data_IF_482005315082
#
_entry.id   IF_482005315082
#
_cell.length_a   1.000
_cell.length_b   1.000
_cell.length_c   1.000
_cell.angle_alpha   90.00
_cell.angle_beta   90.00
_cell.angle_gamma   90.00
#
_symmetry.space_group_name_H-M   'P 1'
#
loop_
_entity.id
_entity.type
_entity.pdbx_description
1 polymer ?
#
# COMPACT_ATOMS: atom_id res chain seq x y z
N UNK A 1 1.33 12.81 -28.29
CA UNK A 1 0.69 12.71 -27.38
C UNK A 1 1.04 12.68 -26.21
N UNK A 2 1.28 13.30 -25.42
CA UNK A 2 1.27 14.17 -23.89
C UNK A 2 0.73 13.83 -22.61
N UNK A 3 0.56 12.53 -22.56
CA UNK A 3 -0.51 12.10 -21.34
C UNK A 3 0.14 9.89 -20.65
N UNK A 4 1.48 9.80 -21.89
CA UNK A 4 2.02 8.48 -21.10
C UNK A 4 2.53 8.53 -19.46
N UNK A 5 2.60 9.34 -19.53
CA UNK A 5 2.64 10.13 -18.17
C UNK A 5 2.34 9.62 -17.25
N UNK A 6 1.01 10.24 -17.32
CA UNK A 6 -0.21 10.32 -16.75
C UNK A 6 -1.11 9.03 -16.43
N UNK A 7 -0.96 8.15 -18.01
CA UNK A 7 -1.38 6.64 -17.55
C UNK A 7 -0.75 5.92 -16.91
N UNK A 8 1.14 5.91 -16.70
CA UNK A 8 1.76 5.11 -15.89
C UNK A 8 1.17 5.33 -14.08
N UNK A 9 1.54 6.86 -14.04
CA UNK A 9 0.69 6.93 -12.71
C UNK A 9 -0.46 6.50 -12.34
N UNK A 10 -1.59 6.57 -12.90
CA UNK A 10 -2.75 5.86 -13.07
C UNK A 10 -2.89 4.38 -12.99
N UNK A 11 -1.99 3.85 -13.31
CA UNK A 11 -2.01 2.06 -13.11
C UNK A 11 -1.23 1.95 -11.87
N UNK A 12 0.00 2.50 -11.53
CA UNK A 12 0.27 2.37 -10.13
C UNK A 12 -0.41 2.84 -9.09
N UNK A 13 -1.72 3.68 -9.16
CA UNK A 13 -2.69 4.08 -8.15
C UNK A 13 -3.55 2.76 -8.40
N UNK A 14 -4.14 2.18 -9.28
CA UNK A 14 -5.26 1.03 -8.99
C UNK A 14 -4.29 -0.02 -8.65
N UNK A 15 -2.88 -0.83 -9.38
CA UNK A 15 -2.65 -1.62 -8.31
C UNK A 15 -1.95 -1.51 -6.74
N UNK A 16 -2.25 -0.12 -6.51
CA UNK A 16 -1.60 0.29 -5.24
C UNK A 16 -2.95 -0.42 -4.20
N UNK A 17 -3.99 0.37 -4.83
CA UNK A 17 -5.70 0.78 -4.36
C UNK A 17 -6.16 -1.25 -4.58
N UNK A 18 -5.89 -1.93 -5.16
CA UNK A 18 -6.12 -3.42 -5.60
C UNK A 18 -5.32 -3.92 -4.53
N UNK A 19 -3.76 -3.78 -4.62
CA UNK A 19 -3.23 -4.73 -3.16
C UNK A 19 -4.39 -4.32 -1.53
N UNK A 20 -3.74 -2.65 -1.52
CA UNK A 20 -4.71 -2.37 -0.22
C UNK A 20 -6.02 -2.98 0.44
N UNK A 21 -6.89 -3.29 -0.96
CA UNK A 21 -8.36 -4.26 -0.72
C UNK A 21 -7.90 -5.59 0.32
N UNK A 22 -7.19 -6.33 0.00
CA UNK A 22 -6.58 -7.60 0.39
C UNK A 22 -6.10 -7.45 1.99
N UNK A 23 -6.38 -6.40 2.47
CA UNK A 23 -6.57 -6.36 4.18
C UNK A 23 -7.98 -6.66 4.44
N UNK A 24 -8.94 -5.67 3.83
CA UNK A 24 -10.67 -5.82 4.80
C UNK A 24 -10.83 -6.97 4.34
N UNK A 25 -10.56 -7.93 3.27
CA UNK A 25 -10.60 -9.50 2.63
C UNK A 25 -10.71 -10.32 3.42
N UNK A 26 -9.28 -10.27 4.01
CA UNK A 26 -8.50 -10.71 5.23
C UNK A 26 -9.32 -11.04 6.46
N UNK A 27 -9.55 -9.95 6.82
CA UNK A 27 -10.02 -9.77 8.33
C UNK A 27 -11.68 -10.13 8.31
N UNK A 28 -12.43 -9.86 6.99
CA UNK A 28 -13.25 -10.56 7.07
C UNK A 28 -13.67 -12.04 6.67
N UNK A 29 -12.82 -12.66 5.69
CA UNK A 29 -12.60 -14.07 6.09
C UNK A 29 -12.06 -14.88 7.13
N UNK A 30 -11.55 -14.33 8.20
CA UNK A 30 -10.84 -14.67 9.14
C UNK A 30 -12.10 -13.93 10.35
N UNK A 31 -12.57 -13.72 10.37
CA UNK A 31 -14.06 -13.28 11.40
C UNK A 31 -15.04 -14.12 10.76
N UNK A 32 -15.27 -14.64 9.44
CA UNK A 32 -15.98 -15.84 9.19
C UNK A 32 -15.80 -17.29 9.42
N UNK A 33 -14.07 -17.31 9.52
CA UNK A 33 -13.66 -18.23 10.04
C UNK A 33 -13.79 -18.78 11.34
N UNK A 34 -13.40 -17.63 11.99
CA UNK A 34 -13.44 -17.94 13.44
C UNK A 34 -14.68 -18.58 14.22
N UNK A 35 -16.09 -17.72 13.23
CA UNK A 35 -17.38 -17.65 14.03
C UNK A 35 -17.85 -19.08 13.31
N UNK A 36 -17.02 -19.97 12.54
CA UNK A 36 -17.64 -21.44 12.01
C UNK A 36 -16.77 -22.71 12.83
N UNK A 37 -16.03 -21.76 14.00
CA UNK A 37 -15.14 -22.84 14.97
C UNK A 37 -15.80 -22.44 16.16
N UNK A 38 -15.81 -24.03 16.67
CA UNK A 38 -15.70 -24.40 17.91
C UNK A 38 -15.07 -24.08 18.90
N UNK A 39 -13.82 -24.04 18.59
CA UNK A 39 -12.04 -23.26 19.49
C UNK A 39 -11.41 -23.38 17.99
N UNK A 40 -11.06 -21.90 18.34
CA UNK A 40 -9.97 -21.11 17.32
C UNK A 40 -8.73 -21.75 18.10
N UNK A 41 -7.85 -22.32 17.06
CA UNK A 41 -6.52 -22.69 17.30
C UNK A 41 -5.71 -21.12 17.46
N UNK A 42 -4.92 -20.92 18.40
CA UNK A 42 -3.92 -19.90 18.09
C UNK A 42 -3.13 -19.49 16.51
N UNK A 43 -2.92 -18.67 15.99
CA UNK A 43 -2.04 -18.34 15.11
C UNK A 43 -0.29 -18.89 15.15
N UNK A 44 0.48 -19.75 14.89
CA UNK A 44 1.93 -20.03 14.59
C UNK A 44 2.41 -18.74 14.59
N UNK A 45 4.23 -18.79 15.42
CA UNK A 45 4.92 -17.71 15.36
C UNK A 45 5.30 -17.21 13.90
N UNK A 46 5.38 -18.23 13.29
CA UNK A 46 5.54 -17.79 11.41
C UNK A 46 4.36 -17.04 11.15
N UNK A 47 3.04 -17.92 11.26
CA UNK A 47 1.99 -16.58 11.26
C UNK A 47 1.88 -15.35 11.53
N UNK A 48 2.06 -14.92 12.39
CA UNK A 48 2.31 -13.78 13.04
C UNK A 48 3.63 -12.62 12.29
N UNK A 49 4.55 -13.18 12.35
CA UNK A 49 5.34 -12.70 11.64
C UNK A 49 5.13 -12.15 9.83
N UNK A 50 4.35 -13.17 9.68
CA UNK A 50 3.75 -13.03 7.95
C UNK A 50 2.79 -12.27 8.00
N UNK A 51 1.84 -12.11 9.16
CA UNK A 51 0.57 -11.41 8.92
C UNK A 51 1.25 -10.01 9.24
N UNK A 52 1.83 -9.66 10.34
CA UNK A 52 2.90 -8.26 10.30
C UNK A 52 3.41 -7.97 9.20
N UNK A 53 4.13 -7.89 8.34
CA UNK A 53 4.60 -8.19 7.04
C UNK A 53 3.86 -7.58 6.09
N UNK A 54 2.63 -8.57 5.84
CA UNK A 54 1.91 -8.28 5.19
C UNK A 54 0.79 -7.08 5.42
N UNK A 55 0.38 -6.67 6.49
CA UNK A 55 0.18 -5.54 6.99
C UNK A 55 0.39 -4.28 6.88
N UNK A 56 2.26 -4.53 7.21
CA UNK A 56 2.99 -3.44 7.15
C UNK A 56 3.42 -2.81 5.71
N UNK A 57 3.25 -3.97 4.93
CA UNK A 57 2.92 -3.70 3.41
C UNK A 57 1.92 -2.89 2.75
N UNK A 58 0.73 -3.78 3.53
CA UNK A 58 -0.66 -2.91 3.21
C UNK A 58 -0.77 -1.26 3.47
N UNK A 59 -0.49 -0.91 4.60
CA UNK A 59 -0.73 0.06 5.36
C UNK A 59 0.54 1.36 4.43
N UNK A 60 1.68 0.76 3.86
CA UNK A 60 2.40 1.59 2.96
C UNK A 60 2.12 1.58 1.49
N UNK A 61 1.38 0.50 1.07
CA UNK A 61 0.45 0.58 -0.23
C UNK A 61 -0.54 1.77 0.03
N UNK A 62 -1.04 1.61 0.62
CA UNK A 62 -2.18 2.53 0.68
C UNK A 62 -1.94 4.33 1.14
N UNK A 63 -0.71 4.62 1.99
CA UNK A 63 0.26 5.34 1.91
C UNK A 63 0.77 6.14 0.14
N UNK A 64 1.20 5.00 -0.52
CA UNK A 64 1.99 5.34 -1.59
C UNK A 64 0.94 5.66 -3.04
N UNK A 65 -0.42 5.15 -2.56
CA UNK A 65 -1.70 5.40 -3.12
C UNK A 65 -2.06 6.71 -3.31
N UNK A 66 -1.96 7.36 -2.30
CA UNK A 66 -2.59 8.16 -1.69
C UNK A 66 -1.07 9.65 -2.17
N UNK A 67 0.13 9.37 -2.21
CA UNK A 67 0.98 9.96 -3.17
C UNK A 67 1.08 9.99 -4.29
N UNK A 68 0.84 9.06 -5.21
CA UNK A 68 0.81 9.03 -6.45
C UNK A 68 -0.80 9.49 -7.08
N UNK A 69 -1.42 9.74 -5.90
CA UNK A 69 -3.23 10.55 -6.42
C UNK A 69 -2.53 11.96 -6.98
N UNK A 70 -1.37 12.00 -5.45
CA UNK A 70 -1.32 13.73 -5.58
C UNK A 70 -0.15 14.12 -6.75
N UNK A 71 0.57 13.43 -6.93
CA UNK A 71 1.38 13.30 -8.04
C UNK A 71 0.64 13.43 -9.20
N UNK A 72 -0.34 12.39 -9.80
CA UNK A 72 -1.17 12.57 -10.68
C UNK A 72 -1.77 13.90 -10.80
N UNK A 73 -2.32 14.26 -10.28
CA UNK A 73 -2.88 16.02 -9.78
C UNK A 73 -2.08 16.79 -9.97
N UNK A 74 -0.75 17.02 -9.69
CA UNK A 74 -0.15 17.68 -9.70
C UNK A 74 0.44 17.98 -11.23
N UNK A 75 1.03 16.67 -11.41
CA UNK A 75 1.37 16.38 -12.90
C UNK A 75 0.15 16.78 -14.23
N UNK A 76 -1.01 16.56 -13.96
CA UNK A 76 -1.89 17.04 -14.46
C UNK A 76 -2.35 18.35 -14.54
N UNK A 77 -2.20 18.98 -13.50
CA UNK A 77 -2.28 20.63 -13.50
C UNK A 77 -0.96 21.13 -14.56
N UNK A 78 0.02 20.62 -14.17
CA UNK A 78 1.18 21.67 -14.68
C UNK A 78 1.17 21.09 -16.06
N UNK A 79 0.86 20.15 -16.94
CA UNK A 79 0.52 19.89 -18.28
C UNK A 79 -0.47 20.97 -18.87
N UNK A 80 -1.28 21.29 -17.94
CA UNK A 80 -2.76 21.89 -18.73
C UNK A 80 -2.39 23.49 -18.79
N UNK A 81 -1.53 24.34 -17.45
CA UNK A 81 -0.96 25.16 -17.61
C UNK A 81 0.02 25.65 -18.71
N UNK A 82 0.93 24.83 -19.26
CA UNK A 82 2.36 24.77 -19.96
C UNK A 82 2.32 24.38 -21.08
N UNK A 83 0.91 23.85 -21.53
CA UNK A 83 0.81 23.18 -23.26
C UNK A 83 2.27 24.04 -23.99
N UNK A 84 2.65 24.98 -24.05
CA UNK A 84 3.46 25.79 -24.80
C UNK A 84 5.30 25.69 -24.84
N UNK A 85 5.70 24.98 -23.72
CA UNK A 85 6.68 25.15 -23.25
C UNK A 85 7.85 23.88 -23.40
N UNK A 86 8.29 23.81 -24.16
CA UNK A 86 9.46 22.49 -24.57
C UNK A 86 9.90 21.57 -23.47
N UNK A 87 10.01 22.30 -22.04
CA UNK A 87 10.42 21.93 -21.20
C UNK A 87 9.85 20.74 -20.46
N UNK A 88 8.28 20.99 -20.85
CA UNK A 88 7.26 20.36 -20.32
C UNK A 88 7.05 18.73 -21.26
N UNK A 89 7.22 18.50 -21.94
CA UNK A 89 7.36 17.66 -22.92
C UNK A 89 8.55 17.01 -21.85
N UNK A 90 8.93 17.00 -21.55
CA UNK A 90 10.08 15.59 -20.47
C UNK A 90 9.16 15.48 -19.04
N UNK A 91 7.88 16.40 -18.49
CA UNK A 91 7.45 15.45 -17.61
C UNK A 91 6.34 14.93 -18.27
N UNK A 92 5.65 15.25 -19.17
CA UNK A 92 4.56 14.08 -19.87
C UNK A 92 5.49 12.38 -20.42
N UNK A 93 6.98 12.68 -20.56
CA UNK A 93 7.61 11.46 -20.63
C UNK A 93 7.33 10.37 -19.90
N UNK A 94 6.74 9.28 -20.02
CA UNK A 94 6.42 7.86 -19.90
C UNK A 94 7.81 7.50 -18.22
N UNK A 95 8.93 7.91 -18.85
CA UNK A 95 10.14 7.82 -17.91
C UNK A 95 10.07 8.73 -17.19
N UNK A 96 9.45 9.60 -16.81
CA UNK A 96 9.17 10.99 -15.60
C UNK A 96 8.08 9.89 -14.62
N UNK A 97 6.98 9.58 -14.98
CA UNK A 97 5.89 8.36 -14.10
C UNK A 97 6.41 7.51 -13.44
N UNK A 98 7.69 6.82 -14.26
CA UNK A 98 8.24 5.71 -13.68
C UNK A 98 9.38 6.46 -12.51
N UNK A 99 10.31 7.35 -12.70
CA UNK A 99 10.82 7.92 -11.62
C UNK A 99 9.70 8.26 -10.24
N UNK A 100 8.75 8.86 -10.65
CA UNK A 100 7.94 9.37 -9.41
C UNK A 100 7.51 8.39 -8.65
N UNK A 101 7.16 7.66 -9.24
CA UNK A 101 6.71 5.88 -9.07
C UNK A 101 7.50 5.27 -7.57
N UNK A 102 9.17 5.63 -8.29
CA UNK A 102 9.75 5.07 -7.30
C UNK A 102 10.25 5.80 -6.34
N UNK A 103 10.72 7.18 -6.32
CA UNK A 103 11.15 7.90 -5.59
C UNK A 103 9.58 8.00 -4.00
N UNK A 104 8.43 8.51 -4.97
CA UNK A 104 6.86 7.83 -3.94
C UNK A 104 7.32 6.47 -3.00
N UNK A 105 7.75 5.40 -3.78
CA UNK A 105 7.45 4.01 -3.28
C UNK A 105 8.93 3.98 -2.05
N UNK A 106 10.32 4.74 -2.33
CA UNK A 106 11.21 4.68 -1.39
C UNK A 106 10.74 5.53 -0.12
N UNK A 107 10.50 6.64 -0.33
CA UNK A 107 10.12 7.67 0.76
C UNK A 107 8.84 7.07 1.61
N UNK A 108 7.45 6.17 0.83
CA UNK A 108 6.95 5.53 1.88
C UNK A 108 7.95 4.24 2.47
N UNK A 109 8.71 3.61 1.68
CA UNK A 109 8.84 2.31 2.62
C UNK A 109 9.75 3.51 3.44
N UNK A 110 10.58 4.05 3.42
CA UNK A 110 11.33 4.75 4.63
C UNK A 110 10.39 5.28 6.14
N UNK A 111 9.33 5.60 5.88
CA UNK A 111 7.70 5.63 6.65
C UNK A 111 7.64 4.63 6.89
N UNK A 112 7.79 3.42 6.59
CA UNK A 112 6.72 2.22 6.78
C UNK A 112 8.05 1.69 7.86
N UNK A 113 9.21 1.57 7.32
CA UNK A 113 10.11 1.10 8.26
C UNK A 113 10.42 1.52 9.70
N UNK A 114 10.34 2.83 9.47
CA UNK A 114 10.34 3.69 11.09
C UNK A 114 9.16 3.52 11.70
N UNK A 115 7.62 2.72 11.21
CA UNK A 115 6.33 2.54 11.60
C UNK A 115 6.61 0.68 12.26
N UNK A 116 7.49 0.26 11.34
CA UNK A 116 7.66 -1.50 11.65
C UNK A 116 8.30 -1.72 13.04
N UNK A 117 9.44 -0.63 12.97
CA UNK A 117 10.08 -0.72 14.07
C UNK A 117 9.74 -0.34 15.86
N UNK A 118 8.81 0.25 15.61
CA UNK A 118 7.69 1.13 16.90
C UNK A 118 7.15 -0.19 17.72
N UNK A 119 6.58 -1.06 16.92
CA UNK A 119 5.51 -2.08 17.45
C UNK A 119 6.68 -3.36 17.82
N UNK A 120 6.00 -3.04 19.46
CA UNK A 120 6.84 -4.57 19.98
C UNK A 120 5.65 -5.58 20.22
N UNK A 121 5.82 -7.20 19.95
CA UNK A 121 4.67 -8.43 20.29
C UNK A 121 4.88 -8.10 21.59
N UNK A 122 3.67 -8.65 22.10
CA UNK A 122 3.68 -8.52 23.55
C UNK A 122 3.23 -10.33 23.64
N UNK A 123 3.73 -10.59 24.45
CA UNK A 123 3.27 -12.30 24.96
C UNK A 123 1.84 -12.27 25.69
N UNK A 124 0.58 -12.59 24.97
CA UNK A 124 -0.79 -12.37 25.70
C UNK A 124 -0.64 -13.75 27.15
N UNK A 125 0.26 -14.54 27.08
CA UNK A 125 0.23 -15.74 28.24
C UNK A 125 -0.24 -17.02 27.37
N UNK A 126 -0.41 -18.22 28.15
CA UNK A 126 -0.58 -19.64 27.71
C UNK A 126 -2.26 -19.89 27.29
N UNK A 127 -2.37 -20.11 25.87
CA UNK A 127 -3.58 -20.48 25.46
C UNK A 127 -4.57 -21.46 26.31
N UNK A 128 -5.62 -20.91 26.48
CA UNK A 128 -6.83 -21.28 27.31
C UNK A 128 -8.13 -22.07 26.04
N UNK A 129 -8.07 -22.53 26.35
CA UNK A 129 -9.60 -23.07 25.43
C UNK A 129 -10.73 -22.20 25.68
N UNK A 130 -11.21 -22.02 25.28
CA UNK A 130 -12.73 -21.45 25.93
C UNK A 130 -13.96 -22.56 26.01
N UNK A 131 -13.99 -22.78 26.50
CA UNK A 131 -15.80 -23.93 26.74
C UNK A 131 -16.38 -23.33 26.19
N UNK A 132 -17.22 -24.51 24.79
CA UNK A 132 -17.98 -23.98 24.25
C UNK A 132 -19.28 -24.27 24.53
#
# INVERSE_FOLDING_TARGET
MRTASIYVLLIGVCLSELYSLGVPIKVKVAVFWEAWQKCPIPPSVLQIYFNRIFLSSADNTTRLSTWLCVLFALVRVATLQKISDNRFQMISAPGFGWILIFCSFVCSFVISLSFYFKDEIEELGPWIPQPG
#
